data_IF_531524546314
#
_entry.id   IF_531524546314
#
_cell.length_a   1.000
_cell.length_b   1.000
_cell.length_c   1.000
_cell.angle_alpha   90.00
_cell.angle_beta   90.00
_cell.angle_gamma   90.00
#
_symmetry.space_group_name_H-M   'P 1'
#
loop_
_entity.id
_entity.type
_entity.pdbx_description
1 polymer ?
#
# COMPACT_ATOMS: atom_id res chain seq x y z
N UNK A 1 19.72 2.67 -9.85
CA UNK A 1 19.22 2.65 -8.52
C UNK A 1 18.63 3.42 -7.52
N UNK A 2 17.59 4.32 -7.49
CA UNK A 2 16.87 5.04 -6.33
C UNK A 2 17.28 4.61 -4.84
N UNK A 3 18.17 4.94 -4.36
CA UNK A 3 18.17 4.44 -3.10
C UNK A 3 16.89 5.41 -1.98
N UNK A 4 16.19 4.36 -0.93
CA UNK A 4 15.35 4.73 -0.03
C UNK A 4 15.67 5.69 0.84
N UNK A 5 15.66 6.48 1.04
CA UNK A 5 15.50 7.35 3.01
C UNK A 5 15.00 6.49 3.43
N UNK A 6 15.73 6.67 5.12
CA UNK A 6 15.02 5.64 6.21
C UNK A 6 13.74 6.43 6.59
N UNK A 7 12.69 5.41 6.22
CA UNK A 7 11.75 5.57 6.98
C UNK A 7 11.64 5.77 8.07
N UNK A 8 10.21 6.94 8.63
CA UNK A 8 9.47 6.81 10.05
C UNK A 8 9.23 5.67 10.64
N UNK A 9 9.49 4.88 11.94
CA UNK A 9 8.53 3.84 12.24
C UNK A 9 7.53 3.67 11.82
N UNK A 10 6.22 2.43 11.27
CA UNK A 10 5.30 2.15 10.72
C UNK A 10 4.41 2.39 11.57
N UNK A 11 3.10 3.01 11.49
CA UNK A 11 2.19 3.09 11.96
C UNK A 11 1.43 1.85 12.35
N UNK A 12 1.18 1.15 13.18
CA UNK A 12 0.07 0.16 13.75
C UNK A 12 -0.68 -0.32 12.88
N UNK A 13 -1.32 0.13 11.85
CA UNK A 13 -2.28 -0.42 10.65
C UNK A 13 -1.17 -0.89 9.49
N UNK A 14 -0.36 0.07 9.25
CA UNK A 14 1.13 -0.15 8.20
C UNK A 14 1.62 -1.54 8.73
N UNK A 15 1.84 -1.59 9.77
CA UNK A 15 2.15 -2.34 10.03
C UNK A 15 1.06 -3.76 10.01
N UNK A 16 -0.22 -4.13 10.79
CA UNK A 16 -0.67 -5.35 10.72
C UNK A 16 -1.19 -5.57 8.67
N UNK A 17 -1.15 -4.33 7.89
CA UNK A 17 -0.89 -4.63 6.65
C UNK A 17 0.21 -5.25 5.79
N UNK A 18 0.70 -5.04 6.53
CA UNK A 18 2.18 -5.61 5.89
C UNK A 18 2.66 -6.89 6.64
N UNK A 19 2.07 -7.48 7.81
CA UNK A 19 1.95 -8.93 8.06
C UNK A 19 0.68 -9.65 7.50
N UNK A 20 -0.14 -8.88 7.53
CA UNK A 20 -1.32 -9.51 6.28
C UNK A 20 -0.71 -10.02 4.73
N UNK A 21 0.38 -9.56 4.00
CA UNK A 21 0.73 -9.54 2.80
C UNK A 21 1.62 -10.31 3.19
N UNK A 22 2.39 -10.40 4.12
CA UNK A 22 3.26 -11.50 3.93
C UNK A 22 3.39 -12.80 4.29
N UNK A 23 2.16 -13.01 5.36
CA UNK A 23 1.64 -14.42 5.76
C UNK A 23 0.92 -14.86 4.43
N UNK A 24 -0.03 -14.33 3.81
CA UNK A 24 -0.39 -14.64 2.86
C UNK A 24 -0.44 -14.65 1.25
N UNK A 25 0.90 -13.96 1.72
CA UNK A 25 1.96 -13.97 0.16
C UNK A 25 1.35 -13.12 -0.76
N UNK A 26 0.42 -12.28 -0.74
CA UNK A 26 -0.28 -11.31 -1.73
C UNK A 26 0.68 -10.25 -2.57
N UNK A 27 1.75 -10.34 -2.15
CA UNK A 27 2.44 -8.90 -3.24
C UNK A 27 4.24 -9.12 -3.09
N UNK A 28 4.79 -9.23 -4.30
CA UNK A 28 6.62 -9.24 -3.90
C UNK A 28 7.05 -7.33 -4.50
N UNK A 29 8.15 -7.62 -4.87
CA UNK A 29 8.80 -6.99 -5.08
C UNK A 29 9.07 -6.49 -6.43
N UNK A 30 8.48 -5.21 -7.21
CA UNK A 30 7.92 -4.65 -8.09
C UNK A 30 7.04 -4.69 -9.08
N UNK A 31 5.76 -5.80 -7.85
CA UNK A 31 4.54 -5.76 -8.65
C UNK A 31 3.91 -4.53 -8.18
N UNK A 32 3.02 -4.42 -10.19
CA UNK A 32 2.11 -3.25 -9.82
C UNK A 32 0.67 -3.54 -9.46
N UNK A 33 -0.07 -2.71 -8.30
CA UNK A 33 -0.74 -3.11 -7.33
C UNK A 33 -2.03 -1.77 -8.06
N UNK A 34 -2.89 -2.76 -8.51
CA UNK A 34 -4.18 -1.75 -8.66
C UNK A 34 -5.20 -1.49 -7.28
N UNK A 35 -5.01 -0.60 -6.86
CA UNK A 35 -6.05 -0.44 -5.35
C UNK A 35 -7.52 0.04 -5.85
N UNK A 36 -8.82 -0.44 -5.39
CA UNK A 36 -10.04 -0.22 -5.97
C UNK A 36 -10.27 0.87 -4.70
N UNK A 37 -10.18 2.12 -4.65
CA UNK A 37 -10.38 3.23 -4.24
C UNK A 37 -11.44 4.25 -4.22
N UNK A 38 -12.52 3.82 -3.53
CA UNK A 38 -13.80 4.51 -3.14
C UNK A 38 -13.82 6.24 -2.76
N UNK A 39 -12.54 6.52 -2.16
CA UNK A 39 -12.93 7.79 -1.81
C UNK A 39 -13.39 7.75 -0.24
N UNK A 40 -13.64 6.47 0.15
CA UNK A 40 -13.51 6.40 1.53
C UNK A 40 -12.79 5.76 2.66
N UNK A 41 -13.05 6.09 3.96
CA UNK A 41 -11.65 5.92 5.20
C UNK A 41 -11.20 4.70 4.73
N UNK A 42 -12.09 3.79 4.60
CA UNK A 42 -11.05 2.37 4.63
C UNK A 42 -10.46 2.59 3.64
N UNK A 43 -9.89 2.79 2.32
CA UNK A 43 -9.74 2.40 0.90
C UNK A 43 -8.55 3.70 1.00
N UNK A 44 -8.76 5.04 1.69
CA UNK A 44 -7.76 6.10 1.64
C UNK A 44 -6.78 5.22 2.55
N UNK A 45 -7.30 4.88 3.89
CA UNK A 45 -5.95 4.12 4.67
C UNK A 45 -5.58 2.99 4.37
N UNK A 46 -6.30 2.12 2.97
CA UNK A 46 -5.46 0.87 2.76
C UNK A 46 -4.64 1.79 1.69
N UNK A 47 -4.72 2.53 0.98
CA UNK A 47 -3.96 3.48 -0.54
C UNK A 47 -2.83 4.03 0.32
N UNK A 48 -2.69 4.34 1.71
CA UNK A 48 -1.59 4.92 2.24
C UNK A 48 -0.97 4.51 2.90
N UNK A 49 -1.91 2.85 3.57
CA UNK A 49 -0.57 1.79 3.96
C UNK A 49 0.43 1.03 3.08
N UNK A 50 -0.82 0.81 1.87
CA UNK A 50 0.11 0.27 0.72
C UNK A 50 1.87 1.17 0.37
N UNK A 51 1.14 3.22 0.37
CA UNK A 51 2.52 3.85 0.22
C UNK A 51 3.36 3.74 0.75
N UNK A 52 3.14 3.89 2.24
CA UNK A 52 4.05 3.65 3.49
C UNK A 52 5.47 2.40 3.05
N UNK A 53 4.50 1.18 3.19
CA UNK A 53 5.41 0.06 2.45
C UNK A 53 5.92 -0.15 1.48
N UNK A 54 5.69 0.65 0.39
CA UNK A 54 6.38 0.89 -0.39
C UNK A 54 7.66 1.90 -0.77
N UNK A 55 7.66 2.64 -0.12
CA UNK A 55 8.43 3.59 0.65
C UNK A 55 9.44 3.24 1.54
N UNK A 56 8.96 2.05 2.31
CA UNK A 56 9.96 1.90 3.58
C UNK A 56 9.36 -0.30 4.19
N UNK A 57 9.84 -0.31 4.84
CA UNK A 57 10.67 -1.85 4.79
C UNK A 57 9.80 -2.76 3.88
N UNK A 58 8.63 -2.73 3.62
CA UNK A 58 8.00 -3.34 2.40
C UNK A 58 8.25 -3.65 1.50
N UNK A 59 7.60 -4.12 0.56
CA UNK A 59 7.68 -4.64 -1.09
C UNK A 59 7.84 -3.19 -1.76
N UNK A 60 9.00 -3.28 -3.23
CA UNK A 60 8.99 -2.05 -3.58
C UNK A 60 7.64 -1.93 -4.81
N UNK A 61 6.23 -1.63 -4.30
CA UNK A 61 5.13 -2.07 -5.22
C UNK A 61 4.90 -0.42 -6.21
N UNK A 62 4.83 -0.93 -7.46
CA UNK A 62 4.29 0.22 -7.90
C UNK A 62 2.44 0.15 -7.93
N UNK A 63 1.97 1.36 -7.79
CA UNK A 63 0.55 1.36 -6.91
C UNK A 63 -0.12 2.10 -8.25
N UNK A 64 -1.46 2.12 -8.12
CA UNK A 64 -2.01 2.94 -9.00
C UNK A 64 -3.31 2.52 -8.38
N UNK A 65 -3.92 4.03 -8.02
CA UNK A 65 -5.52 3.62 -7.47
C UNK A 65 -6.52 3.83 -8.15
N UNK A 66 -7.11 3.22 -8.63
CA UNK A 66 -8.50 3.24 -9.57
C UNK A 66 -9.69 3.86 -8.51
N UNK A 67 -9.95 4.81 -8.78
CA UNK A 67 -11.56 5.57 -8.88
C UNK A 67 -12.87 4.82 -9.81
N UNK A 68 -13.81 4.44 -9.15
CA UNK A 68 -15.22 4.38 -10.18
C UNK A 68 -15.97 5.24 -9.47
N UNK A 69 -16.48 5.88 -10.57
CA UNK A 69 -17.83 6.96 -10.05
C UNK A 69 -18.84 6.01 -10.32
N UNK A 70 -20.10 5.69 -9.44
CA UNK A 70 -21.26 4.70 -9.56
C UNK A 70 -22.21 5.78 -11.01
N UNK A 71 -22.58 7.03 -10.25
CA UNK A 71 -23.29 7.99 -11.10
C UNK A 71 -24.70 7.95 -10.14
N UNK A 72 -24.36 7.46 -9.15
CA UNK A 72 -25.97 7.51 -8.05
C UNK A 72 -26.65 9.05 -7.13
#
# INVERSE_FOLDING_TARGET
MRRRAPSPPLHPLEASVALHLREERLLGDGDRVVVAFSGGPDSTALLHALAALAAGPGPRLRLVAAHLDHGL
#
